data_IF_014670654376
#
_entry.id   IF_014670654376
#
_cell.length_a   1.000
_cell.length_b   1.000
_cell.length_c   1.000
_cell.angle_alpha   90.00
_cell.angle_beta   90.00
_cell.angle_gamma   90.00
#
_symmetry.space_group_name_H-M   'P 1'
#
loop_
_entity.id
_entity.type
_entity.pdbx_description
1 polymer ?
#
# COMPACT_ATOMS: atom_id res chain seq x y z
N UNK A 1 -27.35 15.16 -25.83
CA UNK A 1 -26.02 14.42 -26.11
C UNK A 1 -26.09 13.36 -24.71
N UNK A 2 -26.35 12.17 -24.83
CA UNK A 2 -27.02 11.33 -24.31
C UNK A 2 -25.75 10.94 -23.00
N UNK A 3 -26.18 10.74 -21.52
CA UNK A 3 -25.27 10.28 -20.58
C UNK A 3 -25.11 8.64 -20.20
N UNK A 4 -25.05 7.74 -21.80
CA UNK A 4 -25.00 6.65 -21.48
C UNK A 4 -23.69 6.21 -21.79
N UNK A 5 -22.43 6.93 -22.54
CA UNK A 5 -21.01 5.88 -22.58
C UNK A 5 -20.07 6.08 -21.82
N UNK A 6 -20.00 6.48 -20.41
CA UNK A 6 -19.43 6.38 -19.42
C UNK A 6 -19.45 4.84 -18.63
N UNK A 7 -20.66 3.69 -19.15
CA UNK A 7 -20.69 2.46 -18.06
C UNK A 7 -20.07 1.36 -18.22
N UNK A 8 -19.48 1.16 -19.62
CA UNK A 8 -18.59 0.07 -19.95
C UNK A 8 -17.05 -0.02 -20.15
N UNK A 9 -16.72 0.77 -19.60
CA UNK A 9 -15.17 0.19 -18.93
C UNK A 9 -15.14 -0.12 -17.71
N UNK A 10 -15.49 -0.79 -16.98
CA UNK A 10 -15.44 -1.17 -15.50
C UNK A 10 -15.46 -2.19 -15.19
N UNK A 11 -15.70 -3.74 -16.39
CA UNK A 11 -15.94 -4.79 -16.15
C UNK A 11 -15.19 -5.72 -16.50
N UNK A 12 -14.13 -5.65 -16.71
CA UNK A 12 -12.80 -6.30 -16.90
C UNK A 12 -11.85 -6.89 -16.49
N UNK A 13 -11.57 -6.60 -14.94
CA UNK A 13 -10.63 -7.61 -14.06
C UNK A 13 -11.38 -8.03 -13.21
N UNK A 14 -12.39 -8.70 -12.91
CA UNK A 14 -12.92 -9.90 -12.23
C UNK A 14 -12.19 -11.22 -12.71
N UNK A 15 -11.06 -11.39 -13.04
CA UNK A 15 -10.27 -12.72 -12.85
C UNK A 15 -9.58 -13.09 -11.08
N UNK A 16 -10.47 -12.54 -10.56
CA UNK A 16 -10.47 -13.26 -9.59
C UNK A 16 -10.73 -15.01 -9.47
N UNK A 17 -9.92 -15.58 -9.32
CA UNK A 17 -9.92 -17.10 -8.92
C UNK A 17 -10.75 -17.30 -7.96
N UNK A 18 -12.39 -18.36 -8.18
CA UNK A 18 -12.95 -18.49 -7.44
C UNK A 18 -12.15 -18.66 -6.06
N UNK A 19 -13.11 -18.35 -5.06
CA UNK A 19 -12.28 -18.00 -3.53
C UNK A 19 -12.39 -19.54 -3.13
N UNK A 20 -13.44 -20.38 -3.60
CA UNK A 20 -13.30 -22.24 -3.25
C UNK A 20 -12.74 -23.11 -3.84
N UNK A 21 -11.78 -22.47 -4.32
CA UNK A 21 -11.05 -24.32 -5.05
C UNK A 21 -9.95 -24.80 -3.87
N UNK A 22 -10.49 -25.95 -3.90
CA UNK A 22 -9.48 -26.93 -3.10
C UNK A 22 -8.33 -27.45 -2.85
N UNK A 23 -7.19 -27.03 -2.15
CA UNK A 23 -6.05 -27.33 -2.81
C UNK A 23 -6.01 -28.46 -1.97
N UNK A 24 -5.70 -29.57 -2.60
CA UNK A 24 -5.76 -31.42 -2.00
C UNK A 24 -4.15 -31.37 -2.21
N UNK A 25 -3.12 -31.36 -2.30
CA UNK A 25 -2.19 -31.45 -2.29
C UNK A 25 -0.81 -30.01 -3.24
N UNK A 26 0.49 -30.30 -3.19
CA UNK A 26 1.44 -29.49 -3.89
C UNK A 26 1.23 -29.48 -5.21
N UNK A 27 0.70 -30.38 -6.31
CA UNK A 27 0.64 -30.38 -7.70
C UNK A 27 -0.82 -29.23 -7.48
N UNK A 28 -1.82 -29.87 -7.19
CA UNK A 28 -3.14 -28.89 -6.78
C UNK A 28 -2.86 -27.05 -6.88
N UNK A 29 -1.83 -26.84 -5.65
CA UNK A 29 -1.29 -25.33 -5.42
C UNK A 29 -0.50 -25.15 -6.74
N UNK A 30 0.84 -25.93 -7.06
CA UNK A 30 1.34 -25.44 -8.47
C UNK A 30 0.54 -24.89 -9.53
N UNK A 31 0.15 -25.97 -9.54
CA UNK A 31 -1.36 -25.29 -10.49
C UNK A 31 -1.84 -24.13 -10.88
N UNK A 32 -2.54 -24.06 -9.51
CA UNK A 32 -3.26 -22.97 -9.25
C UNK A 32 -2.84 -21.60 -9.28
N UNK A 33 -1.21 -21.75 -8.81
CA UNK A 33 -0.62 -20.60 -8.81
C UNK A 33 -0.21 -20.69 -10.92
N UNK A 34 0.21 -21.24 -11.14
CA UNK A 34 0.72 -21.31 -12.81
C UNK A 34 -0.92 -20.55 -13.59
N UNK A 35 -1.81 -21.45 -13.44
CA UNK A 35 -2.82 -20.43 -14.09
C UNK A 35 -3.53 -19.42 -13.39
N UNK A 36 -3.44 -19.03 -12.40
CA UNK A 36 -3.39 -17.53 -11.68
C UNK A 36 -2.47 -16.35 -11.74
N UNK A 37 -1.29 -16.68 -11.76
CA UNK A 37 0.08 -16.05 -11.64
C UNK A 37 0.80 -15.90 -12.44
N UNK A 38 0.64 -16.59 -13.33
CA UNK A 38 2.12 -16.88 -14.64
C UNK A 38 1.62 -17.04 -15.78
N UNK A 39 0.43 -16.68 -15.93
CA UNK A 39 -0.49 -16.79 -17.49
C UNK A 39 0.48 -15.38 -18.02
N UNK A 40 0.93 -15.22 -19.55
CA UNK A 40 1.16 -14.19 -20.42
C UNK A 40 -0.25 -13.38 -20.43
N UNK A 41 -0.23 -11.86 -20.16
CA UNK A 41 -1.49 -11.16 -20.29
C UNK A 41 -0.96 -9.31 -20.00
N UNK A 42 -1.92 -8.38 -19.97
CA UNK A 42 -1.36 -7.49 -19.38
C UNK A 42 -1.26 -6.71 -18.08
N UNK A 43 0.16 -5.86 -17.70
CA UNK A 43 0.30 -5.94 -16.15
C UNK A 43 -1.02 -5.53 -15.57
N UNK A 44 -0.98 -6.45 -14.89
CA UNK A 44 -2.36 -6.28 -13.82
C UNK A 44 -1.91 -4.59 -12.85
N UNK A 45 -2.93 -4.58 -12.07
CA UNK A 45 -2.66 -3.83 -10.81
C UNK A 45 -1.73 -3.96 -10.06
N UNK A 46 -0.97 -2.68 -9.90
CA UNK A 46 -0.04 -2.79 -8.53
C UNK A 46 -0.33 -2.35 -7.53
N UNK A 47 -0.27 -2.94 -6.31
CA UNK A 47 -0.38 -2.07 -5.14
C UNK A 47 1.70 -2.26 -4.67
N UNK A 48 1.30 -0.62 -4.07
CA UNK A 48 2.97 -0.78 -2.93
C UNK A 48 2.72 -0.50 -1.79
N UNK A 49 3.97 -1.27 -0.70
CA UNK A 49 3.95 -1.05 0.54
C UNK A 49 5.70 -0.36 0.59
N UNK A 50 5.72 0.45 1.81
CA UNK A 50 6.32 0.90 1.96
C UNK A 50 6.96 1.17 3.78
N UNK A 51 7.55 0.16 4.49
CA UNK A 51 8.23 0.33 5.95
C UNK A 51 9.57 1.34 6.26
N UNK A 52 9.10 2.32 7.19
CA UNK A 52 10.18 3.00 7.44
C UNK A 52 9.99 2.91 9.20
N UNK A 53 10.94 3.22 9.83
CA UNK A 53 11.26 3.59 11.12
C UNK A 53 11.44 5.29 11.50
N UNK A 54 10.51 5.65 12.30
CA UNK A 54 10.53 7.07 12.61
C UNK A 54 12.40 7.05 13.60
N UNK A 55 12.82 8.36 13.63
CA UNK A 55 13.85 8.55 14.56
C UNK A 55 14.15 9.97 14.90
N UNK A 56 14.66 10.27 15.80
CA UNK A 56 14.46 11.69 16.69
C UNK A 56 16.22 12.33 16.12
N UNK A 57 15.58 13.83 15.21
CA UNK A 57 16.96 14.02 14.34
C UNK A 57 17.71 14.83 15.09
N UNK A 58 17.56 15.51 16.45
CA UNK A 58 18.01 15.71 17.84
C UNK A 58 19.29 15.04 18.41
N UNK A 59 18.51 13.71 18.56
CA UNK A 59 19.02 12.91 19.20
C UNK A 59 18.80 11.26 18.59
N UNK A 60 19.79 11.37 17.61
CA UNK A 60 19.86 9.36 16.67
C UNK A 60 19.74 8.24 17.60
N UNK A 61 20.27 8.14 18.83
CA UNK A 61 20.41 7.45 20.04
C UNK A 61 18.85 6.91 20.42
N UNK A 62 18.24 8.21 20.43
CA UNK A 62 16.87 8.00 21.07
C UNK A 62 15.94 7.37 20.39
N UNK A 63 15.33 6.38 20.89
CA UNK A 63 14.22 5.78 19.74
C UNK A 63 12.67 6.54 20.43
N UNK A 64 12.35 6.89 19.27
CA UNK A 64 10.40 7.72 19.41
C UNK A 64 9.73 6.24 20.04
N UNK A 65 8.78 6.90 21.16
CA UNK A 65 8.20 5.78 22.22
C UNK A 65 6.99 5.71 20.90
N UNK A 66 5.86 4.66 20.98
CA UNK A 66 4.55 3.97 20.72
C UNK A 66 3.71 5.12 20.49
N UNK A 67 3.81 5.87 21.64
CA UNK A 67 2.33 6.77 21.86
C UNK A 67 3.13 8.06 20.97
N UNK A 68 4.01 8.38 20.76
CA UNK A 68 4.61 9.90 20.05
C UNK A 68 4.65 9.54 18.66
N UNK A 69 4.81 8.17 17.97
CA UNK A 69 4.24 7.82 16.73
C UNK A 69 2.81 7.80 16.50
N UNK A 70 2.12 7.05 16.98
CA UNK A 70 0.79 6.35 16.91
C UNK A 70 0.16 7.88 17.03
N UNK A 71 0.68 8.99 18.05
CA UNK A 71 -0.21 10.55 18.36
C UNK A 71 -0.60 11.08 16.80
N UNK A 72 0.74 10.83 16.46
CA UNK A 72 0.83 12.19 14.89
C UNK A 72 0.39 11.01 13.64
N UNK A 73 0.01 9.72 13.81
CA UNK A 73 -0.75 8.91 12.60
C UNK A 73 -2.14 9.53 13.10
N UNK A 74 -2.94 9.54 14.37
CA UNK A 74 -3.70 9.45 14.61
C UNK A 74 -4.58 11.46 14.04
N UNK A 75 -3.99 11.94 13.75
CA UNK A 75 -4.16 13.70 13.03
C UNK A 75 -4.08 13.11 11.50
N UNK A 76 -2.97 12.21 10.86
CA UNK A 76 -3.14 12.09 9.36
C UNK A 76 -4.98 12.30 8.76
N UNK A 77 -5.19 13.26 8.38
CA UNK A 77 -6.04 13.28 7.32
C UNK A 77 -6.07 12.33 5.97
N UNK A 78 -6.45 11.59 5.55
CA UNK A 78 -7.02 10.63 4.43
C UNK A 78 -5.70 11.07 3.93
N UNK A 79 -4.83 10.39 3.12
CA UNK A 79 -3.63 10.44 2.35
C UNK A 79 -4.32 10.52 0.48
N UNK A 80 -3.24 11.72 0.10
CA UNK A 80 -3.76 12.22 -1.42
C UNK A 80 -3.65 10.69 -2.19
N UNK A 81 -2.41 9.81 -2.16
CA UNK A 81 -2.54 7.99 -3.01
C UNK A 81 -3.43 7.51 -2.39
N UNK A 82 -4.50 7.28 -1.23
CA UNK A 82 -4.99 6.56 -0.58
C UNK A 82 -4.36 5.47 -0.01
N UNK A 83 -3.04 5.48 0.33
CA UNK A 83 -2.82 4.26 1.39
C UNK A 83 -3.50 4.52 2.77
N UNK A 84 -3.55 3.51 3.24
CA UNK A 84 -3.44 3.03 4.72
C UNK A 84 -2.29 2.94 5.86
N UNK A 85 -1.88 4.25 6.97
CA UNK A 85 -0.84 3.70 7.34
C UNK A 85 -1.48 3.04 8.72
N UNK A 86 -0.31 1.73 8.73
CA UNK A 86 -0.15 1.65 9.80
C UNK A 86 1.32 1.40 10.89
N UNK A 87 1.13 1.11 12.10
CA UNK A 87 2.24 0.95 12.72
C UNK A 87 2.98 -0.44 13.16
N UNK A 88 3.95 -1.37 12.48
CA UNK A 88 4.07 -3.08 12.93
C UNK A 88 4.84 -3.51 14.33
N UNK A 89 4.63 -4.38 14.77
CA UNK A 89 5.34 -4.55 15.42
C UNK A 89 7.22 -4.15 15.42
N UNK A 90 7.40 -3.67 16.42
CA UNK A 90 8.85 -3.25 16.48
C UNK A 90 8.89 -1.83 16.51
N UNK A 91 7.70 -1.02 15.80
CA UNK A 91 7.45 0.44 15.72
C UNK A 91 7.62 0.81 14.23
N UNK A 92 8.07 0.31 13.50
CA UNK A 92 8.11 0.23 11.95
C UNK A 92 6.78 1.02 11.72
N UNK A 93 6.39 1.85 10.99
CA UNK A 93 5.26 2.48 10.19
C UNK A 93 5.83 2.20 8.68
N UNK A 94 4.50 1.37 8.31
CA UNK A 94 3.99 1.19 7.65
C UNK A 94 2.81 2.12 6.31
N UNK A 95 3.25 2.13 5.28
CA UNK A 95 2.15 2.71 3.73
C UNK A 95 2.28 2.13 3.05
N UNK A 96 0.68 1.10 3.00
CA UNK A 96 0.20 0.19 2.00
C UNK A 96 -1.03 0.52 1.39
N UNK A 97 0.02 1.20 -0.15
CA UNK A 97 -0.62 1.74 -1.24
C UNK A 97 -1.93 1.10 -1.86
N UNK A 98 -3.28 1.73 -2.42
CA UNK A 98 -4.15 0.77 -2.70
C UNK A 98 -3.59 0.11 -4.55
N UNK A 99 -4.34 -1.04 -4.85
CA UNK A 99 -3.41 -1.69 -6.63
C UNK A 99 -4.02 -0.08 -7.30
N UNK A 100 -2.89 0.15 -8.16
CA UNK A 100 -2.96 1.24 -8.81
C UNK A 100 -2.66 0.43 -10.73
N UNK A 101 -3.22 1.16 -11.76
CA UNK A 101 -3.08 0.33 -13.31
C UNK A 101 -1.66 0.98 -13.58
N UNK A 102 -0.89 0.22 -12.92
CA UNK A 102 0.84 -0.08 -13.40
C UNK A 102 1.77 0.63 -12.75
N UNK A 103 3.12 0.08 -12.53
CA UNK A 103 4.00 0.79 -11.61
C UNK A 103 4.12 1.99 -11.61
N UNK A 104 4.06 3.22 -12.27
CA UNK A 104 4.32 3.82 -12.33
C UNK A 104 3.39 5.07 -11.83
N UNK A 105 2.16 4.74 -11.94
CA UNK A 105 0.65 4.98 -11.31
C UNK A 105 1.18 4.85 -9.94
N UNK A 106 1.45 3.79 -9.52
CA UNK A 106 1.59 2.99 -8.00
C UNK A 106 2.63 4.02 -6.94
N UNK A 107 3.71 3.97 -7.99
CA UNK A 107 4.91 4.91 -7.65
C UNK A 107 5.00 6.28 -7.16
N UNK A 108 3.57 7.11 -8.34
CA UNK A 108 2.75 8.28 -7.96
C UNK A 108 2.38 8.69 -6.63
N UNK A 109 1.29 7.59 -6.62
CA UNK A 109 0.40 7.72 -5.45
C UNK A 109 1.68 7.22 -4.32
N UNK A 110 2.21 6.62 -3.80
CA UNK A 110 3.14 6.32 -2.60
C UNK A 110 3.80 7.71 -2.51
N UNK A 111 4.53 7.89 -3.44
CA UNK A 111 5.30 9.43 -3.09
C UNK A 111 4.78 10.70 -2.91
N UNK A 112 2.95 10.42 -2.86
CA UNK A 112 2.38 11.65 -2.37
C UNK A 112 2.30 11.60 -1.00
N UNK A 113 1.95 10.06 -0.92
CA UNK A 113 1.91 9.62 0.48
C UNK A 113 2.64 10.03 1.82
N UNK A 114 4.19 9.44 0.88
CA UNK A 114 4.66 9.44 1.89
C UNK A 114 5.66 10.49 1.96
N UNK A 115 5.04 11.59 0.82
CA UNK A 115 5.72 13.24 1.13
C UNK A 115 4.90 14.10 2.55
N UNK A 116 3.32 13.74 2.57
CA UNK A 116 2.32 13.93 3.78
C UNK A 116 3.04 13.66 5.23
N UNK A 117 3.50 11.69 4.96
CA UNK A 117 3.72 11.55 6.22
C UNK A 117 5.05 11.88 6.47
N UNK A 118 5.97 12.39 5.98
CA UNK A 118 7.03 12.98 6.45
C UNK A 118 6.79 14.38 6.58
N UNK A 119 6.43 15.08 6.06
CA UNK A 119 6.00 16.34 6.74
C UNK A 119 5.08 16.51 8.06
N UNK A 120 4.55 15.69 8.36
CA UNK A 120 3.69 15.41 9.51
C UNK A 120 4.42 14.87 10.99
N UNK A 121 5.27 14.02 10.24
CA UNK A 121 6.29 13.77 11.75
C UNK A 121 7.57 14.65 11.79
N UNK A 122 7.84 15.61 10.48
CA UNK A 122 8.91 16.61 10.82
C UNK A 122 8.39 17.56 11.81
N UNK A 123 6.91 18.18 11.29
CA UNK A 123 5.70 18.65 12.42
C UNK A 123 6.29 18.47 14.02
N UNK A 124 6.12 17.05 14.02
CA UNK A 124 6.28 16.91 15.49
C UNK A 124 7.56 16.22 15.99
N UNK A 125 8.58 17.16 15.46
CA UNK A 125 10.48 16.34 15.73
C UNK A 125 10.68 15.74 15.47
N UNK A 126 9.96 14.49 14.48
CA UNK A 126 10.78 13.26 13.85
C UNK A 126 11.01 13.05 12.57
N UNK A 127 11.33 12.13 12.39
CA UNK A 127 12.06 11.61 11.10
C UNK A 127 11.93 10.51 10.48
N UNK A 128 11.52 9.79 9.27
CA UNK A 128 11.45 8.71 8.93
C UNK A 128 12.73 8.42 8.01
N UNK A 129 13.03 7.18 8.59
CA UNK A 129 14.60 6.86 7.70
C UNK A 129 14.16 4.77 6.61
#
# INVERSE_FOLDING_TARGET
MTLAAMTAAASQLDNAAPDDVEITDSSAAAEYIADGCLVDGPLGRVGLEMEAHCFDPADPFRRPSWEEITEVLEWLSPLPGGSVVSVEPGGAVELSGPPADGVLAAIGAMTRDQAVLRSALANAGLGLV
#
